data_IF_071543563567
#
_entry.id   IF_071543563567
#
_cell.length_a   1.000
_cell.length_b   1.000
_cell.length_c   1.000
_cell.angle_alpha   90.00
_cell.angle_beta   90.00
_cell.angle_gamma   90.00
#
_symmetry.space_group_name_H-M   'P 1'
#
loop_
_entity.id
_entity.type
_entity.pdbx_description
1 polymer ?
#
# COMPACT_ATOMS: atom_id res chain seq x y z
N UNK A 1 4.42 26.60 -7.77
CA UNK A 1 4.66 26.66 -6.16
C UNK A 1 4.49 24.60 -6.13
N UNK A 2 5.02 24.19 -5.70
CA UNK A 2 5.12 22.72 -5.04
C UNK A 2 4.14 22.32 -4.03
N UNK A 3 3.05 21.85 -4.73
CA UNK A 3 2.24 20.90 -3.52
C UNK A 3 2.51 20.97 -2.26
N UNK A 4 1.42 21.67 -1.27
CA UNK A 4 1.88 21.44 -0.20
C UNK A 4 0.53 19.90 0.86
N UNK A 5 -0.01 19.45 -0.10
CA UNK A 5 -0.40 18.99 -0.33
C UNK A 5 0.33 17.45 0.97
N UNK A 6 -0.48 16.82 2.23
CA UNK A 6 0.32 15.53 2.70
C UNK A 6 1.16 14.85 1.67
N UNK A 7 2.18 14.42 2.08
CA UNK A 7 3.11 13.39 0.80
C UNK A 7 2.59 12.18 1.57
N UNK A 8 2.15 10.88 0.48
CA UNK A 8 1.70 10.10 0.21
C UNK A 8 2.88 9.06 -0.48
N UNK A 9 3.63 8.45 0.11
CA UNK A 9 4.99 7.13 -0.42
C UNK A 9 4.44 6.11 -0.35
N UNK A 10 3.81 6.16 -1.59
CA UNK A 10 2.74 4.65 -1.82
C UNK A 10 4.16 3.47 -2.54
N UNK A 11 3.81 2.18 -1.86
CA UNK A 11 5.19 1.25 -1.51
C UNK A 11 4.43 -0.22 -2.22
N UNK A 12 5.13 -1.11 -2.18
CA UNK A 12 4.57 -2.67 -2.49
C UNK A 12 5.87 -3.20 -0.58
N UNK A 13 5.73 -4.44 -0.53
CA UNK A 13 6.04 -4.52 0.67
C UNK A 13 7.53 -5.27 0.29
N UNK A 14 8.86 -4.80 1.07
CA UNK A 14 9.90 -4.88 0.74
C UNK A 14 11.21 -3.73 0.11
N UNK A 15 10.45 -2.99 -0.27
CA UNK A 15 10.48 -1.91 -1.08
C UNK A 15 11.73 -1.11 -0.55
N UNK A 16 12.61 -1.46 0.83
CA UNK A 16 13.35 -0.43 1.37
C UNK A 16 12.60 0.60 1.97
N UNK A 17 11.03 0.70 1.98
CA UNK A 17 10.48 1.57 2.64
C UNK A 17 10.66 2.41 4.23
N UNK A 18 11.09 1.22 4.62
CA UNK A 18 11.56 1.90 6.26
C UNK A 18 12.54 2.96 6.01
N UNK A 19 13.68 2.27 5.63
CA UNK A 19 14.92 3.05 5.38
C UNK A 19 14.33 4.30 4.72
N UNK A 20 13.92 4.22 3.37
CA UNK A 20 13.68 5.24 2.87
C UNK A 20 12.64 6.63 3.86
N UNK A 21 11.50 6.17 4.94
CA UNK A 21 11.23 6.57 6.06
C UNK A 21 12.09 7.22 6.97
N UNK A 22 12.68 6.54 7.12
CA UNK A 22 13.78 7.05 8.14
C UNK A 22 14.33 8.41 7.92
N UNK A 23 14.53 8.81 6.56
CA UNK A 23 15.27 10.09 6.00
C UNK A 23 14.32 11.01 6.64
N UNK A 24 12.98 10.91 6.63
CA UNK A 24 11.73 11.53 6.39
C UNK A 24 11.71 11.99 7.93
N UNK A 25 11.92 10.97 8.80
CA UNK A 25 11.76 11.02 10.32
C UNK A 25 12.78 12.14 10.78
N UNK A 26 13.67 12.17 10.32
CA UNK A 26 14.83 12.99 11.00
C UNK A 26 14.48 14.63 10.36
N UNK A 27 13.60 15.29 9.99
CA UNK A 27 12.96 15.70 9.42
C UNK A 27 11.30 16.24 10.43
N UNK A 28 11.52 16.18 11.60
CA UNK A 28 10.35 16.31 12.37
C UNK A 28 10.11 17.82 13.18
N UNK A 29 11.10 18.62 12.27
CA UNK A 29 11.08 19.94 12.53
C UNK A 29 9.77 20.59 11.79
N UNK A 30 9.63 20.02 10.48
CA UNK A 30 8.51 20.09 9.39
C UNK A 30 7.52 19.19 9.04
N UNK A 31 8.30 18.00 9.63
CA UNK A 31 7.57 16.78 8.82
C UNK A 31 6.50 16.10 9.85
N UNK A 32 5.69 15.39 9.86
CA UNK A 32 5.01 14.33 11.23
C UNK A 32 4.86 12.92 10.20
N UNK A 33 5.38 12.20 10.42
CA UNK A 33 5.48 10.83 9.81
C UNK A 33 4.74 10.10 10.13
N UNK A 34 3.66 9.09 9.74
CA UNK A 34 2.73 8.11 9.29
C UNK A 34 3.21 6.90 8.67
N UNK A 35 3.29 6.05 9.57
CA UNK A 35 3.72 4.41 9.20
C UNK A 35 2.78 3.50 8.98
N UNK A 36 2.33 3.38 7.91
CA UNK A 36 1.63 2.00 7.58
C UNK A 36 0.36 1.95 8.13
N UNK A 37 -0.59 3.00 8.01
CA UNK A 37 -1.43 3.66 8.94
C UNK A 37 -3.05 2.25 8.26
N UNK A 38 -2.76 2.13 7.35
CA UNK A 38 -3.99 1.45 6.19
C UNK A 38 -3.64 -0.03 6.32
N UNK A 39 -2.69 -0.61 6.58
CA UNK A 39 -2.83 -2.09 7.47
C UNK A 39 -3.59 -2.24 8.50
N UNK A 40 -4.25 -1.61 9.07
CA UNK A 40 -5.35 -2.00 10.52
C UNK A 40 -6.02 -2.17 9.78
N UNK A 41 -6.90 -1.52 8.90
CA UNK A 41 -8.00 -1.98 8.38
C UNK A 41 -8.19 -2.87 7.54
N UNK A 42 -7.29 -2.98 6.66
CA UNK A 42 -6.69 -4.51 5.74
C UNK A 42 -6.84 -5.77 5.76
N UNK A 43 -5.79 -5.48 7.24
CA UNK A 43 -5.59 -7.15 7.93
C UNK A 43 -6.74 -7.62 8.95
N UNK A 44 -7.07 -5.99 9.82
CA UNK A 44 -7.77 -6.55 11.28
C UNK A 44 -9.39 -6.16 11.28
N UNK A 45 -9.66 -4.90 10.29
CA UNK A 45 -10.81 -4.09 10.36
C UNK A 45 -11.89 -4.63 10.06
N UNK A 46 -13.70 -4.28 10.47
CA UNK A 46 -14.47 -4.68 9.85
C UNK A 46 -14.65 -4.69 8.67
N UNK A 47 -13.43 -3.82 7.55
CA UNK A 47 -13.75 -3.52 6.53
C UNK A 47 -12.98 -4.38 5.79
N UNK A 48 -12.38 -4.90 6.29
CA UNK A 48 -10.49 -5.60 6.11
C UNK A 48 -11.04 -6.00 4.96
N UNK A 49 -9.40 -6.16 4.04
CA UNK A 49 -9.90 -6.92 2.50
C UNK A 49 -8.94 -8.00 2.26
N UNK A 50 -8.16 -7.98 3.12
CA UNK A 50 -6.94 -9.63 3.62
C UNK A 50 -7.90 -10.43 4.04
N UNK A 51 -7.57 -11.89 3.26
CA UNK A 51 -8.07 -12.77 3.89
C UNK A 51 -7.34 -13.40 5.66
N UNK A 52 -5.89 -13.15 5.44
CA UNK A 52 -5.10 -13.51 6.31
C UNK A 52 -5.25 -14.09 7.65
N UNK A 53 -6.18 -12.83 8.33
CA UNK A 53 -6.94 -13.48 9.35
C UNK A 53 -8.21 -13.54 9.71
N UNK A 54 -8.85 -13.99 8.61
CA UNK A 54 -10.46 -14.11 8.32
C UNK A 54 -11.23 -15.41 9.06
N UNK A 55 -10.21 -16.30 9.29
CA UNK A 55 -10.66 -17.02 10.87
C UNK A 55 -9.85 -17.01 12.27
N UNK A 56 -9.28 -15.63 11.98
CA UNK A 56 -8.02 -15.86 13.73
C UNK A 56 -9.23 -14.71 14.16
N UNK A 57 -9.99 -14.72 14.64
CA UNK A 57 -10.75 -13.42 15.25
C UNK A 57 -9.79 -13.17 16.51
N UNK A 58 -8.96 -13.91 17.26
CA UNK A 58 -8.04 -13.95 18.42
C UNK A 58 -7.13 -13.04 18.00
N UNK A 59 -6.54 -12.86 16.99
CA UNK A 59 -5.39 -12.33 16.59
C UNK A 59 -5.82 -11.10 15.85
N UNK A 60 -6.97 -10.92 15.46
CA UNK A 60 -7.71 -9.20 15.35
C UNK A 60 -7.79 -8.60 16.48
N UNK A 61 -8.44 -9.37 17.53
CA UNK A 61 -8.18 -8.98 18.42
C UNK A 61 -7.64 -8.12 19.70
N UNK A 62 -6.30 -8.86 19.49
CA UNK A 62 -4.97 -8.85 20.63
C UNK A 62 -4.07 -7.80 19.48
N UNK A 63 -4.63 -7.44 18.04
CA UNK A 63 -3.50 -6.39 17.15
C UNK A 63 -4.57 -5.04 18.12
N UNK A 64 -5.16 -5.16 18.87
CA UNK A 64 -6.04 -3.68 18.92
C UNK A 64 -6.82 -2.86 17.68
N UNK A 65 -6.66 -3.25 17.13
CA UNK A 65 -7.40 -2.51 15.26
C UNK A 65 -8.41 -3.29 14.57
N UNK A 66 -9.17 -4.37 15.85
CA UNK A 66 -10.37 -4.94 14.97
C UNK A 66 -11.36 -3.91 14.77
N UNK A 67 -11.74 -3.08 15.11
CA UNK A 67 -12.80 -1.50 15.27
C UNK A 67 -12.22 -0.73 14.02
N UNK A 68 -11.01 -0.86 13.33
CA UNK A 68 -10.52 0.08 12.54
C UNK A 68 -11.21 -0.23 10.72
N UNK A 69 -11.56 1.11 10.92
CA UNK A 69 -12.04 1.47 9.24
C UNK A 69 -11.55 2.16 8.52
N UNK A 70 -11.52 2.19 7.46
CA UNK A 70 -10.78 3.05 6.17
C UNK A 70 -10.70 4.95 6.65
N UNK A 71 -12.32 5.00 7.16
CA UNK A 71 -12.49 6.61 8.16
C UNK A 71 -12.00 6.82 9.38
N UNK A 72 -11.77 5.90 10.18
CA UNK A 72 -11.20 6.20 11.55
C UNK A 72 -9.69 6.17 11.06
N UNK A 73 -8.94 5.81 9.95
CA UNK A 73 -7.48 5.97 10.03
C UNK A 73 -7.28 7.58 9.27
N UNK A 74 -8.07 7.97 8.58
CA UNK A 74 -8.09 9.37 7.86
C UNK A 74 -8.39 10.19 8.98
N UNK A 75 -9.63 9.99 9.50
CA UNK A 75 -9.85 10.78 11.11
C UNK A 75 -8.83 11.14 11.88
N UNK A 76 -7.81 9.56 12.09
CA UNK A 76 -6.31 9.97 12.97
C UNK A 76 -5.69 10.65 12.06
N UNK A 77 -4.97 10.83 10.99
CA UNK A 77 -4.42 10.80 10.10
C UNK A 77 -4.94 12.83 9.47
N UNK A 78 -5.64 13.19 9.53
CA UNK A 78 -6.04 14.26 10.17
C UNK A 78 -5.75 15.26 11.10
N UNK A 79 -6.07 13.94 12.37
CA UNK A 79 -5.85 14.63 13.84
C UNK A 79 -3.89 14.74 13.47
N UNK A 80 -3.37 14.16 13.71
CA UNK A 80 -2.10 14.25 13.03
C UNK A 80 -1.21 15.49 12.17
N UNK A 81 -2.44 15.53 11.63
CA UNK A 81 -1.73 17.07 10.62
C UNK A 81 -2.03 18.06 11.34
N UNK A 82 -3.19 18.23 11.91
CA UNK A 82 -3.46 19.55 12.50
C UNK A 82 -2.58 19.95 13.57
N UNK A 83 -1.08 19.31 13.96
CA UNK A 83 -0.08 19.91 14.86
C UNK A 83 0.56 21.04 13.84
N UNK A 84 0.47 21.43 12.66
CA UNK A 84 0.92 22.33 11.97
C UNK A 84 2.30 22.19 11.03
N UNK A 85 2.64 20.52 11.46
CA UNK A 85 3.59 20.01 10.55
C UNK A 85 3.01 19.26 9.02
N UNK A 86 3.48 19.29 8.18
CA UNK A 86 2.86 18.43 6.99
C UNK A 86 3.18 17.04 7.18
N UNK A 87 1.89 16.10 7.21
CA UNK A 87 2.61 14.67 7.14
C UNK A 87 3.13 14.26 6.15
N UNK A 88 4.59 13.46 6.51
CA UNK A 88 4.70 12.01 5.38
C UNK A 88 4.08 10.65 5.41
N UNK A 89 3.24 10.44 4.71
CA UNK A 89 2.17 8.87 5.42
C UNK A 89 3.16 7.97 4.42
N UNK A 90 3.71 6.99 4.76
CA UNK A 90 4.21 5.79 3.96
C UNK A 90 3.34 4.44 4.25
N UNK A 91 3.29 3.76 2.83
CA UNK A 91 2.21 3.12 3.35
C UNK A 91 1.99 1.88 2.20
N UNK A 92 1.88 0.76 2.35
CA UNK A 92 1.97 -0.74 1.35
C UNK A 92 0.40 -0.12 0.71
N UNK A 93 0.63 0.26 -0.45
CA UNK A 93 -0.64 0.61 -1.43
C UNK A 93 -1.09 -0.43 -1.51
N UNK A 94 -1.62 -1.90 -1.82
CA UNK A 94 -2.71 -3.00 -1.84
C UNK A 94 -3.32 -3.04 -0.94
N UNK A 95 -3.16 -2.28 0.46
CA UNK A 95 -3.84 -2.19 1.91
C UNK A 95 -5.68 -1.37 1.34
N UNK A 96 -5.09 -0.32 0.13
CA UNK A 96 -6.57 0.32 -0.41
C UNK A 96 -7.00 -0.42 -1.31
N UNK A 97 -6.29 -1.42 -1.77
CA UNK A 97 -6.82 -2.09 -3.06
C UNK A 97 -7.24 -3.68 -2.63
N UNK A 98 -8.94 -4.03 -3.43
CA UNK A 98 -9.15 -5.43 -3.33
C UNK A 98 -8.02 -6.48 -3.90
N UNK A 99 -7.52 -7.50 -2.75
CA UNK A 99 -6.78 -8.47 -3.67
C UNK A 99 -7.47 -9.64 -4.90
N UNK A 100 -6.37 -10.07 -5.41
CA UNK A 100 -6.51 -10.79 -6.63
C UNK A 100 -7.21 -10.16 -7.88
N UNK A 101 -6.93 -8.88 -8.01
CA UNK A 101 -7.71 -8.14 -9.36
C UNK A 101 -8.82 -8.10 -8.82
N UNK A 102 -9.65 -8.33 -7.82
CA UNK A 102 -11.33 -7.99 -7.50
C UNK A 102 -11.63 -6.84 -7.90
N UNK A 103 -12.68 -6.13 -8.04
CA UNK A 103 -13.05 -5.09 -8.58
C UNK A 103 -13.50 -4.34 -6.92
N UNK A 104 -13.15 -3.36 -7.56
CA UNK A 104 -13.03 -1.99 -5.70
C UNK A 104 -15.07 -1.47 -5.84
N UNK A 105 -14.89 -1.63 -4.98
CA UNK A 105 -16.26 -0.51 -4.44
C UNK A 105 -15.74 0.16 -2.80
N UNK A 106 -16.36 1.35 -2.83
CA UNK A 106 -16.10 2.45 -1.73
C UNK A 106 -16.30 1.72 -0.67
N UNK A 107 -15.38 1.92 0.56
CA UNK A 107 -15.12 1.31 1.47
C UNK A 107 -16.93 1.84 2.70
N UNK A 108 -17.33 0.73 3.47
CA UNK A 108 -18.67 1.42 3.54
C UNK A 108 -18.53 2.57 4.69
N UNK A 109 -17.56 2.96 5.75
CA UNK A 109 -17.29 3.54 6.60
C UNK A 109 -16.90 5.23 5.66
N UNK A 110 -16.33 5.07 4.33
CA UNK A 110 -16.02 6.50 3.42
C UNK A 110 -17.34 7.02 2.82
N UNK A 111 -18.56 6.68 3.26
CA UNK A 111 -19.92 7.38 2.47
C UNK A 111 -20.39 6.26 1.42
N UNK A 112 -19.91 5.08 1.48
CA UNK A 112 -20.23 3.89 -0.10
C UNK A 112 -21.77 3.87 0.12
N UNK A 113 -22.79 4.72 -0.93
CA UNK A 113 -23.90 4.27 -0.47
C UNK A 113 -24.32 2.40 -0.83
N UNK A 114 -24.99 1.69 -0.21
CA UNK A 114 -25.78 0.34 -0.33
C UNK A 114 -26.21 0.29 -1.51
N UNK A 115 -25.77 -0.80 -1.87
CA UNK A 115 -26.52 -0.93 -3.54
C UNK A 115 -27.28 -2.01 -2.87
N UNK A 116 -28.34 -1.83 -3.25
CA UNK A 116 -29.61 -3.17 -3.06
C UNK A 116 -29.42 -4.05 -4.29
N UNK A 117 -29.21 -5.24 -3.54
CA UNK A 117 -28.58 -6.50 -4.91
C UNK A 117 -30.46 -6.61 -5.42
N UNK A 118 -30.70 -5.93 -7.01
CA UNK A 118 -32.33 -6.08 -7.05
C UNK A 118 -32.10 -7.97 -7.54
N UNK A 119 -33.17 -8.47 -7.48
CA UNK A 119 -33.51 -10.09 -7.78
C UNK A 119 -33.11 -10.34 -9.38
N UNK A 120 -31.87 -11.00 -8.85
CA UNK A 120 -31.04 -11.26 -10.95
C UNK A 120 -29.69 -10.92 -10.93
N UNK A 121 -29.48 -9.93 -10.26
CA UNK A 121 -27.50 -9.72 -10.81
C UNK A 121 -27.56 -11.14 -10.10
N UNK A 122 -27.03 -12.08 -11.07
CA UNK A 122 -25.70 -13.04 -11.08
C UNK A 122 -24.77 -12.44 -12.03
N UNK A 123 -23.62 -11.84 -11.88
CA UNK A 123 -23.03 -10.95 -12.75
C UNK A 123 -23.17 -11.18 -14.28
N UNK A 124 -23.08 -10.95 -15.33
CA UNK A 124 -22.97 -10.55 -16.59
C UNK A 124 -23.72 -8.83 -17.13
N UNK A 125 -22.72 -8.22 -17.47
CA UNK A 125 -22.68 -6.58 -17.52
C UNK A 125 -23.55 -6.99 -19.34
N UNK A 126 -24.48 -6.51 -19.70
CA UNK A 126 -25.23 -6.46 -20.84
C UNK A 126 -26.20 -4.64 -20.95
N UNK A 127 -25.78 -3.82 -20.91
CA UNK A 127 -27.00 -2.55 -21.13
C UNK A 127 -27.90 -2.82 -22.03
N UNK A 128 -29.08 -2.45 -21.94
CA UNK A 128 -30.14 -1.79 -22.61
C UNK A 128 -31.24 -1.16 -21.94
N UNK A 129 -31.70 0.15 -22.51
CA UNK A 129 -32.82 0.81 -22.08
C UNK A 129 -34.21 -0.03 -21.87
N UNK A 130 -35.05 0.28 -21.13
CA UNK A 130 -36.80 -0.07 -21.29
C UNK A 130 -37.60 0.56 -20.45
N UNK A 131 -38.04 1.06 -20.26
CA UNK A 131 -38.69 1.95 -20.13
C UNK A 131 -40.66 1.05 -19.95
N UNK A 132 -40.87 0.44 -19.11
CA UNK A 132 -42.82 0.64 -19.25
C UNK A 132 -42.92 0.37 -17.86
N UNK A 133 -43.95 1.30 -17.36
CA UNK A 133 -45.21 1.28 -16.38
C UNK A 133 -46.00 0.02 -16.52
N UNK A 134 -46.60 -0.99 -15.19
CA UNK A 134 -47.83 -1.15 -15.05
C UNK A 134 -47.75 -1.97 -13.56
N UNK A 135 -48.97 -0.82 -12.89
CA UNK A 135 -49.41 -0.94 -11.87
C UNK A 135 -50.11 -2.16 -11.92
N UNK A 136 -50.41 -3.30 -10.74
CA UNK A 136 -51.34 -3.69 -10.19
C UNK A 136 -51.43 -4.74 -8.73
N UNK A 137 -52.44 -4.85 -8.05
CA UNK A 137 -52.54 -5.06 -6.84
C UNK A 137 -52.42 -5.96 -6.52
N UNK A 138 -52.36 -6.60 -4.99
CA UNK A 138 -53.31 -7.45 -4.24
C UNK A 138 -53.08 -8.80 -3.22
N UNK A 139 -53.42 -8.65 -2.27
CA UNK A 139 -54.02 -10.05 -1.75
C UNK A 139 -53.03 -10.97 -0.56
N UNK A 140 -53.32 -10.66 1.03
CA UNK A 140 -53.03 -11.59 1.83
C UNK A 140 -52.68 -12.18 2.05
N UNK A 141 -52.04 -13.05 2.63
CA UNK A 141 -51.55 -14.24 2.94
C UNK A 141 -50.98 -14.49 4.40
N UNK A 142 -51.64 -14.87 5.35
CA UNK A 142 -50.82 -14.60 6.80
C UNK A 142 -50.55 -16.52 7.44
N UNK A 143 -49.65 -17.19 7.36
CA UNK A 143 -49.45 -18.08 8.00
C UNK A 143 -47.87 -17.86 9.11
N UNK A 144 -48.17 -18.44 10.24
CA UNK A 144 -47.64 -19.05 11.21
C UNK A 144 -46.63 -19.61 11.79
N UNK A 145 -45.36 -19.59 11.27
CA UNK A 145 -44.51 -21.01 11.67
C UNK A 145 -43.28 -20.77 12.40
N UNK A 146 -43.50 -21.05 13.81
CA UNK A 146 -42.11 -21.29 14.32
C UNK A 146 -40.86 -22.29 14.34
N UNK A 147 -39.88 -22.05 14.09
CA UNK A 147 -39.02 -23.04 14.00
C UNK A 147 -37.46 -22.23 14.76
N UNK A 148 -37.63 -23.12 15.68
CA UNK A 148 -35.81 -22.75 16.74
C UNK A 148 -35.13 -23.33 15.82
N UNK A 149 -34.56 -22.08 15.04
CA UNK A 149 -33.14 -22.46 14.56
C UNK A 149 -31.78 -22.28 15.17
N UNK A 150 -31.55 -23.45 15.51
CA UNK A 150 -29.60 -23.80 16.03
C UNK A 150 -28.87 -22.68 15.51
N UNK A 151 -28.27 -21.58 15.59
CA UNK A 151 -27.17 -20.43 15.29
C UNK A 151 -25.97 -21.31 15.42
N UNK A 152 -26.28 -22.10 13.93
CA UNK A 152 -24.52 -22.84 13.56
C UNK A 152 -23.65 -21.27 13.23
N UNK A 153 -22.36 -20.85 14.36
CA UNK A 153 -21.68 -20.13 14.20
C UNK A 153 -21.13 -20.36 13.22
N UNK A 154 -21.45 -19.24 12.35
CA UNK A 154 -20.69 -19.01 10.88
C UNK A 154 -19.73 -18.46 11.26
N UNK A 155 -18.25 -18.97 10.40
CA UNK A 155 -17.32 -18.19 10.92
C UNK A 155 -17.38 -17.36 9.82
N UNK A 156 -17.44 -15.37 10.59
CA UNK A 156 -17.42 -14.23 9.72
C UNK A 156 -16.25 -14.23 8.64
N UNK A 157 -16.69 -14.71 7.47
CA UNK A 157 -15.60 -14.08 5.94
C UNK A 157 -15.41 -13.01 6.06
N UNK A 158 -14.41 -12.10 5.36
CA UNK A 158 -14.20 -11.36 5.15
C UNK A 158 -14.80 -10.26 4.67
N UNK A 159 -15.40 -9.07 4.97
CA UNK A 159 -16.21 -8.23 4.63
C UNK A 159 -16.64 -8.05 3.56
N UNK A 160 -15.51 -8.08 2.36
CA UNK A 160 -15.47 -7.23 1.15
C UNK A 160 -15.62 -8.94 0.37
N UNK A 161 -16.39 -8.61 -0.99
CA UNK A 161 -16.68 -7.36 -1.60
C UNK A 161 -17.87 -6.89 -0.73
N UNK A 162 -17.60 -5.43 -0.62
CA UNK A 162 -18.62 -4.23 0.11
C UNK A 162 -20.12 -4.39 -1.24
N UNK A 163 -21.23 -4.18 -0.49
CA UNK A 163 -22.28 -3.66 -0.95
C UNK A 163 -22.27 -2.58 -1.51
N UNK A 164 -21.49 -1.73 -1.51
CA UNK A 164 -21.45 -0.33 -1.64
C UNK A 164 -21.01 0.06 -3.34
N UNK A 165 -21.11 1.11 -3.48
CA UNK A 165 -20.90 1.99 -5.27
C UNK A 165 -19.31 1.41 -5.48
N UNK A 166 -19.05 1.82 -6.60
CA UNK A 166 -17.82 1.46 -7.45
C UNK A 166 -17.62 3.03 -8.30
N UNK A 167 -16.51 3.01 -7.92
CA UNK A 167 -15.94 4.84 -8.63
C UNK A 167 -15.14 4.03 -10.32
N UNK A 168 -16.18 4.27 -11.55
CA UNK A 168 -15.33 3.50 -12.42
C UNK A 168 -13.82 3.88 -12.52
N UNK A 169 -13.14 2.91 -12.81
CA UNK A 169 -11.71 3.22 -12.93
C UNK A 169 -11.27 3.17 -11.90
N UNK A 170 -11.42 3.37 -10.59
CA UNK A 170 -11.14 3.56 -9.40
C UNK A 170 -10.69 1.88 -8.75
N UNK A 171 -9.24 1.40 -8.60
CA UNK A 171 -9.10 0.00 -8.34
C UNK A 171 -9.26 -0.06 -6.66
N UNK A 172 -9.30 1.36 -5.83
CA UNK A 172 -9.19 1.38 -4.70
C UNK A 172 -10.66 1.46 -3.76
N UNK A 173 -10.71 0.74 -2.41
CA UNK A 173 -11.84 1.34 -1.22
C UNK A 173 -11.90 2.53 -1.25
N UNK A 174 -11.23 3.76 -1.55
CA UNK A 174 -11.32 5.12 -1.38
C UNK A 174 -11.61 5.93 -2.35
N UNK A 175 -12.68 6.84 -2.22
CA UNK A 175 -13.09 7.88 -2.84
C UNK A 175 -11.96 8.57 -3.64
N UNK A 176 -11.92 8.82 -4.98
CA UNK A 176 -10.91 9.60 -6.12
C UNK A 176 -10.84 11.06 -5.33
N UNK A 177 -11.66 11.96 -4.83
CA UNK A 177 -11.73 13.46 -4.14
C UNK A 177 -10.84 12.62 -2.83
N UNK A 178 -10.72 11.67 -1.85
CA UNK A 178 -9.98 11.60 -0.79
C UNK A 178 -8.38 11.15 -1.79
N UNK A 179 -8.18 10.52 -2.53
CA UNK A 179 -6.93 10.70 -3.12
C UNK A 179 -6.32 11.61 -3.44
N UNK A 180 -7.35 12.46 -4.34
CA UNK A 180 -6.63 14.20 -4.92
C UNK A 180 -6.35 15.02 -3.79
N UNK A 181 -6.06 14.83 -2.61
CA UNK A 181 -5.68 15.27 -1.29
C UNK A 181 -4.20 15.31 -0.67
N UNK A 182 -3.95 14.24 -1.49
CA UNK A 182 -2.47 13.59 -1.29
C UNK A 182 -1.57 14.07 -2.04
N UNK A 183 0.08 14.33 -2.01
CA UNK A 183 0.74 14.11 -3.21
C UNK A 183 1.64 13.08 -3.15
N UNK A 184 0.92 11.89 -4.02
CA UNK A 184 1.26 11.00 -4.10
C UNK A 184 2.75 10.73 -5.07
N UNK A 185 3.73 9.91 -4.52
CA UNK A 185 4.82 9.57 -4.88
C UNK A 185 5.23 8.01 -4.80
N UNK A 186 5.99 7.41 -5.22
CA UNK A 186 5.91 5.62 -5.88
C UNK A 186 7.65 5.17 -5.44
N UNK A 187 7.23 4.32 -4.36
CA UNK A 187 8.68 3.74 -4.31
C UNK A 187 8.82 2.41 -4.80
N UNK A 188 9.77 1.55 -5.49
CA UNK A 188 9.66 0.26 -6.10
C UNK A 188 10.80 -0.11 -5.73
N UNK A 189 10.93 -1.77 -6.22
CA UNK A 189 11.71 -2.60 -5.83
C UNK A 189 11.66 -4.16 -6.79
N UNK A 190 13.16 -3.80 -7.41
CA UNK A 190 13.20 -4.95 -8.16
C UNK A 190 12.44 -6.25 -7.84
N UNK A 191 11.84 -7.52 -8.07
CA UNK A 191 11.08 -8.42 -7.75
C UNK A 191 12.19 -9.27 -7.12
N UNK A 192 12.95 -9.70 -7.73
CA UNK A 192 14.08 -10.56 -7.22
C UNK A 192 14.65 -10.11 -5.82
N UNK A 193 14.67 -9.24 -5.36
CA UNK A 193 15.67 -8.62 -4.50
C UNK A 193 14.46 -8.56 -3.09
N UNK A 194 12.81 -7.96 -3.43
CA UNK A 194 11.66 -7.70 -2.33
C UNK A 194 11.19 -9.15 -2.04
N UNK A 195 10.70 -9.97 -3.07
CA UNK A 195 10.26 -11.27 -3.07
C UNK A 195 10.89 -12.11 -1.90
N UNK A 196 11.72 -12.92 -2.60
CA UNK A 196 12.66 -13.74 -1.16
C UNK A 196 12.87 -12.88 0.41
N UNK A 197 13.07 -11.18 0.00
CA UNK A 197 13.03 -11.01 1.81
C UNK A 197 11.63 -10.80 2.24
N UNK A 198 10.24 -10.71 1.18
CA UNK A 198 9.20 -11.10 2.10
C UNK A 198 8.66 -12.43 2.19
N UNK A 199 9.64 -13.97 1.41
CA UNK A 199 9.53 -14.63 2.14
C UNK A 199 9.98 -15.46 3.14
N UNK A 200 10.88 -14.89 3.33
CA UNK A 200 11.42 -14.80 4.64
C UNK A 200 11.43 -14.31 6.14
N UNK A 201 10.07 -13.37 5.56
CA UNK A 201 9.68 -13.56 6.93
C UNK A 201 8.40 -14.29 6.86
N UNK A 202 7.86 -14.54 6.22
CA UNK A 202 6.80 -15.94 6.40
C UNK A 202 6.82 -17.04 6.69
N UNK A 203 8.52 -17.32 7.31
CA UNK A 203 9.17 -18.82 7.79
C UNK A 203 9.91 -18.28 8.86
N UNK A 204 9.66 -20.00 9.83
CA UNK A 204 10.66 -19.77 10.70
C UNK A 204 12.26 -19.39 10.75
N UNK A 205 12.53 -18.72 11.66
CA UNK A 205 12.00 -18.29 12.74
C UNK A 205 11.47 -17.00 12.63
N UNK A 206 11.41 -15.95 12.21
CA UNK A 206 10.38 -14.52 11.64
C UNK A 206 9.15 -14.87 11.72
N UNK A 207 8.27 -16.27 11.44
CA UNK A 207 7.26 -16.06 10.94
C UNK A 207 6.28 -15.77 12.19
N UNK A 208 7.26 -16.19 13.32
CA UNK A 208 6.53 -16.12 14.86
C UNK A 208 6.78 -14.54 15.35
N UNK A 209 7.58 -13.77 14.85
CA UNK A 209 7.73 -12.71 15.47
C UNK A 209 6.56 -11.34 14.23
N UNK A 210 6.90 -11.70 13.00
CA UNK A 210 5.86 -10.81 12.51
C UNK A 210 4.29 -11.25 11.89
N UNK A 211 3.95 -12.61 12.95
CA UNK A 211 2.40 -13.72 12.95
C UNK A 211 2.49 -13.52 11.32
N UNK A 212 2.59 -13.31 10.18
CA UNK A 212 2.76 -13.84 9.29
C UNK A 212 3.31 -15.55 8.63
N UNK A 213 2.13 -16.36 9.27
CA UNK A 213 2.78 -17.53 9.09
C UNK A 213 2.84 -18.59 7.63
N UNK A 214 1.99 -17.54 6.33
CA UNK A 214 2.28 -18.62 5.26
C UNK A 214 2.12 -17.35 4.41
N UNK A 215 3.60 -17.57 2.90
CA UNK A 215 3.87 -17.02 1.78
C UNK A 215 2.54 -16.70 0.84
N UNK A 216 1.56 -15.60 0.96
CA UNK A 216 1.15 -15.42 -0.70
C UNK A 216 1.11 -14.22 -0.90
N UNK A 217 1.67 -14.67 -2.38
CA UNK A 217 2.31 -14.34 -3.64
C UNK A 217 1.14 -13.08 -3.87
N UNK A 218 -0.01 -12.55 -3.75
CA UNK A 218 -1.04 -12.15 -4.10
C UNK A 218 -0.75 -10.61 -2.93
N UNK A 219 -0.07 -10.63 -1.84
CA UNK A 219 0.44 -9.47 -1.32
C UNK A 219 1.93 -9.23 -2.09
N UNK A 220 2.50 -9.78 -2.90
CA UNK A 220 3.74 -8.64 -3.46
C UNK A 220 3.42 -7.56 -3.88
N UNK A 221 1.95 -6.62 -3.50
CA UNK A 221 1.73 -5.49 -4.31
C UNK A 221 2.31 -4.90 -5.44
N UNK A 222 2.48 -5.53 -6.65
CA UNK A 222 2.83 -4.36 -7.86
C UNK A 222 1.66 -4.24 -8.63
N UNK A 223 0.70 -5.35 -9.03
CA UNK A 223 0.10 -4.94 -9.72
C UNK A 223 -0.72 -4.37 -8.73
N UNK A 224 -1.25 -3.92 -8.05
CA UNK A 224 -1.68 -3.04 -6.82
C UNK A 224 -1.55 -1.84 -7.29
N UNK A 225 -0.05 -1.71 -7.01
CA UNK A 225 0.65 0.26 -7.07
C UNK A 225 0.57 0.15 -8.32
N UNK A 226 0.99 -0.84 -9.30
CA UNK A 226 0.29 0.13 -11.22
C UNK A 226 -0.67 0.50 -11.24
N UNK A 227 -2.02 -0.74 -11.15
CA UNK A 227 -3.68 0.15 -10.98
C UNK A 227 -3.73 1.63 -10.30
N UNK A 228 -3.15 1.83 -9.36
CA UNK A 228 -3.18 3.01 -8.46
C UNK A 228 -2.71 4.18 -9.55
N UNK A 229 -1.34 3.48 -9.84
CA UNK A 229 -0.20 4.83 -10.26
C UNK A 229 -1.31 5.00 -11.78
N UNK A 230 -2.03 4.17 -12.46
CA UNK A 230 -2.45 4.64 -13.80
C UNK A 230 -3.51 5.27 -13.69
N UNK A 231 -4.45 5.00 -12.24
CA UNK A 231 -6.08 5.51 -12.29
C UNK A 231 -5.07 6.93 -11.51
N UNK A 232 -4.50 7.34 -10.75
CA UNK A 232 -4.37 9.24 -10.00
C UNK A 232 -3.67 9.80 -11.89
N UNK A 233 -3.04 8.93 -12.54
CA UNK A 233 -2.70 9.54 -14.01
C UNK A 233 -3.47 9.95 -14.60
N UNK A 234 -4.81 8.93 -14.74
CA UNK A 234 -5.85 9.07 -15.85
C UNK A 234 -6.93 10.10 -14.88
N UNK A 235 -6.75 10.69 -14.01
CA UNK A 235 -7.94 11.40 -13.23
C UNK A 235 -7.07 13.08 -13.13
N UNK A 236 -5.60 13.27 -13.83
CA UNK A 236 -4.76 14.34 -13.01
C UNK A 236 -3.97 14.49 -11.71
N UNK A 237 -4.29 13.85 -11.25
CA UNK A 237 -4.10 13.58 -9.51
C UNK A 237 -2.46 13.92 -9.64
N UNK A 238 -1.51 13.16 -10.42
CA UNK A 238 -0.25 12.76 -10.53
C UNK A 238 -0.01 13.40 -12.17
N UNK A 239 0.97 14.07 -12.56
CA UNK A 239 1.73 14.16 -13.93
C UNK A 239 0.93 15.44 -14.56
N UNK A 240 1.07 15.46 -15.62
CA UNK A 240 2.06 14.72 -16.93
C UNK A 240 3.44 14.99 -16.67
N UNK A 241 3.59 15.81 -15.63
CA UNK A 241 5.54 16.11 -15.48
C UNK A 241 5.97 14.73 -14.97
N UNK A 242 6.99 14.42 -15.39
CA UNK A 242 8.00 13.29 -14.59
C UNK A 242 9.24 13.64 -14.14
N UNK A 243 9.29 13.57 -12.96
CA UNK A 243 10.49 13.81 -12.23
C UNK A 243 11.58 13.34 -12.93
N UNK A 244 12.31 14.24 -13.35
CA UNK A 244 13.83 13.32 -14.16
C UNK A 244 14.93 14.87 -13.77
N UNK A 245 15.71 14.45 -13.26
CA UNK A 245 16.97 15.21 -13.39
C UNK A 245 17.05 15.59 -15.04
N UNK A 246 16.97 17.18 -15.22
CA UNK A 246 18.04 17.73 -14.73
C UNK A 246 16.97 19.32 -13.92
N UNK A 247 17.62 20.31 -13.14
CA UNK A 247 16.84 21.46 -12.71
C UNK A 247 16.24 22.45 -13.26
N UNK A 248 16.23 22.47 -14.72
CA UNK A 248 15.58 22.92 -15.71
C UNK A 248 13.84 22.65 -15.85
N UNK A 249 14.08 21.32 -15.19
CA UNK A 249 12.48 21.00 -15.78
C UNK A 249 11.76 21.19 -14.60
N UNK A 250 11.80 21.71 -13.27
CA UNK A 250 10.96 21.37 -12.34
C UNK A 250 10.21 22.91 -12.20
N UNK A 251 11.21 24.28 -12.84
CA UNK A 251 10.53 25.15 -13.30
C UNK A 251 9.28 25.30 -14.25
N UNK A 252 8.83 24.16 -15.01
CA UNK A 252 7.52 23.79 -15.52
C UNK A 252 6.02 23.40 -15.12
N UNK A 253 6.75 23.11 -13.77
CA UNK A 253 5.32 22.66 -12.88
C UNK A 253 4.20 23.82 -13.18
N UNK A 254 2.92 23.16 -13.57
CA UNK A 254 1.95 23.96 -13.14
C UNK A 254 1.50 24.16 -11.76
N UNK A 255 0.94 25.32 -11.25
CA UNK A 255 0.80 26.03 -9.71
C UNK A 255 -0.52 24.53 -9.05
N UNK A 256 0.48 23.82 -8.18
CA UNK A 256 -0.63 23.01 -7.69
C UNK A 256 -0.22 21.15 -8.27
N UNK A 257 0.29 21.37 -9.30
CA UNK A 257 0.56 19.89 -10.39
C UNK A 257 1.95 19.02 -9.57
N UNK A 258 1.46 17.76 -9.33
CA UNK A 258 2.22 16.89 -8.67
C UNK A 258 2.92 16.10 -9.25
N UNK A 259 4.14 16.20 -9.94
CA UNK A 259 4.65 15.39 -10.87
C UNK A 259 4.61 14.05 -10.67
N UNK A 260 4.80 12.79 -11.76
CA UNK A 260 5.25 11.85 -11.38
C UNK A 260 6.47 11.29 -10.90
N UNK A 261 6.57 11.05 -9.86
CA UNK A 261 7.59 10.55 -8.87
C UNK A 261 7.92 9.58 -8.09
N UNK A 262 8.60 8.79 -9.10
CA UNK A 262 9.05 6.89 -8.75
C UNK A 262 10.34 7.06 -8.25
N UNK A 263 10.52 6.31 -7.16
CA UNK A 263 12.09 5.91 -6.68
C UNK A 263 12.41 4.54 -6.53
N UNK A 264 13.15 3.95 -7.30
CA UNK A 264 13.70 2.61 -7.19
C UNK A 264 14.82 2.58 -6.35
N UNK A 265 14.23 1.48 -5.44
CA UNK A 265 15.49 1.39 -4.03
C UNK A 265 16.30 1.04 -4.62
N UNK A 266 17.23 0.30 -5.91
CA UNK A 266 18.28 -0.02 -5.90
C UNK A 266 19.13 0.89 -6.37
N UNK A 267 18.16 2.11 -7.07
CA UNK A 267 18.98 3.19 -7.29
C UNK A 267 19.16 4.17 -6.44
N UNK A 268 18.52 4.34 -5.12
CA UNK A 268 18.65 5.05 -4.19
C UNK A 268 19.37 4.35 -2.78
N UNK A 269 20.09 3.21 -3.14
CA UNK A 269 21.03 2.66 -2.65
C UNK A 269 22.08 2.45 -3.25
N UNK A 270 22.25 2.85 -4.63
CA UNK A 270 23.64 3.25 -5.00
C UNK A 270 23.76 4.58 -4.65
N UNK A 271 22.71 5.44 -4.67
CA UNK A 271 23.03 6.98 -4.56
C UNK A 271 22.30 7.77 -4.08
N UNK A 272 22.22 7.63 -2.25
CA UNK A 272 21.18 8.03 -1.46
C UNK A 272 21.14 9.40 -1.47
N UNK A 273 22.53 10.04 -1.45
CA UNK A 273 22.35 11.49 -1.61
C UNK A 273 21.63 12.15 -2.75
N UNK A 274 21.65 11.98 -3.86
CA UNK A 274 21.22 12.30 -5.57
C UNK A 274 19.70 12.02 -5.46
N UNK A 275 19.24 11.00 -4.92
CA UNK A 275 17.86 10.48 -4.97
C UNK A 275 17.29 11.40 -4.10
N UNK A 276 17.54 11.05 -2.56
CA UNK A 276 16.98 12.15 -1.74
C UNK A 276 16.49 14.10 -1.85
N UNK A 277 17.35 14.32 -2.35
CA UNK A 277 17.65 15.80 -3.34
C UNK A 277 16.89 15.73 -3.96
N UNK A 278 16.73 14.42 -5.15
CA UNK A 278 15.41 14.75 -6.12
C UNK A 278 14.51 14.90 -5.51
N UNK A 279 14.43 13.91 -4.85
CA UNK A 279 12.87 13.50 -4.19
C UNK A 279 12.35 14.85 -3.10
N UNK A 280 12.99 15.97 -2.21
CA UNK A 280 12.96 16.57 -1.44
C UNK A 280 12.54 17.70 -2.91
N UNK A 281 13.25 17.91 -3.57
CA UNK A 281 12.74 19.14 -4.42
C UNK A 281 11.77 18.89 -5.23
N UNK A 282 11.25 17.85 -5.55
CA UNK A 282 10.28 17.12 -6.32
C UNK A 282 8.72 17.66 -5.36
N UNK A 283 8.67 16.64 -3.71
CA UNK A 283 7.94 17.42 -2.57
C UNK A 283 7.86 18.32 -1.98
N UNK A 284 8.82 19.23 -2.63
CA UNK A 284 8.76 20.90 -2.37
C UNK A 284 9.52 21.23 -0.56
N UNK A 285 10.35 19.68 -0.05
CA UNK A 285 11.35 19.95 0.87
C UNK A 285 12.31 20.54 0.80
N UNK A 286 13.03 21.29 1.74
CA UNK A 286 14.72 21.46 1.94
C UNK A 286 15.51 20.36 1.99
N UNK A 287 16.42 20.11 1.19
CA UNK A 287 17.31 18.94 1.36
C UNK A 287 18.27 19.38 2.67
N UNK A 288 18.55 18.26 3.63
CA UNK A 288 19.41 18.41 4.29
C UNK A 288 20.54 16.91 4.41
N UNK A 289 21.83 17.40 4.40
CA UNK A 289 22.77 16.00 4.33
C UNK A 289 22.34 15.31 5.69
N UNK A 290 22.14 15.46 6.71
CA UNK A 290 21.81 15.54 7.86
C UNK A 290 20.48 13.89 7.99
N UNK A 291 19.94 14.43 6.81
CA UNK A 291 18.63 13.36 6.74
C UNK A 291 19.19 11.99 6.24
N UNK A 292 20.55 11.56 5.93
CA UNK A 292 20.58 10.80 5.85
C UNK A 292 21.47 9.50 6.89
N UNK A 293 21.54 10.45 8.40
CA UNK A 293 21.94 10.30 9.90
C UNK A 293 20.72 10.05 10.65
N UNK A 294 20.96 8.69 11.74
CA UNK A 294 20.29 8.65 12.16
C UNK A 294 21.14 7.85 14.05
N UNK A 295 21.87 8.20 14.03
CA UNK A 295 22.58 7.55 15.24
C UNK A 295 22.77 8.07 16.42
N UNK A 296 21.75 9.26 17.03
CA UNK A 296 21.40 9.19 18.01
C UNK A 296 20.13 8.16 18.79
N UNK A 297 20.04 7.93 20.11
CA UNK A 297 19.16 7.29 20.47
C UNK A 297 17.71 7.80 20.70
N UNK A 298 17.49 8.92 20.35
CA UNK A 298 16.39 9.44 20.20
C UNK A 298 15.93 9.05 18.70
N UNK A 299 16.46 9.08 17.78
CA UNK A 299 15.72 8.56 16.80
C UNK A 299 15.71 7.22 16.54
N UNK A 300 16.83 6.27 17.46
CA UNK A 300 16.42 5.22 17.35
C UNK A 300 14.86 4.78 18.12
N UNK A 301 14.76 5.34 19.20
CA UNK A 301 13.73 5.36 19.98
C UNK A 301 12.27 5.82 19.38
N UNK A 302 12.22 6.56 19.00
CA UNK A 302 11.56 7.40 17.69
C UNK A 302 10.66 6.14 16.34
N UNK A 303 11.83 5.59 15.85
CA UNK A 303 12.16 4.46 14.72
C UNK A 303 11.43 2.81 15.22
N UNK A 304 12.03 2.50 16.87
CA UNK A 304 11.17 1.63 17.79
C UNK A 304 9.70 1.51 17.92
N UNK A 305 9.17 3.10 18.03
CA UNK A 305 7.96 3.17 18.64
C UNK A 305 7.17 3.32 17.12
N UNK A 306 7.74 3.72 16.51
CA UNK A 306 6.71 3.91 14.83
C UNK A 306 6.58 2.77 14.62
N UNK A 307 7.58 1.65 14.57
CA UNK A 307 7.72 0.18 13.74
C UNK A 307 7.31 -1.11 14.30
N UNK A 308 7.23 -0.58 15.29
CA UNK A 308 6.52 -1.83 16.93
C UNK A 308 5.48 -2.51 16.10
N UNK A 309 4.62 -1.94 15.18
CA UNK A 309 3.59 -2.78 15.05
C UNK A 309 3.52 -3.88 14.10
N UNK A 310 4.73 -3.42 13.72
CA UNK A 310 5.24 -4.76 12.29
C UNK A 310 6.63 -5.15 12.47
N UNK A 311 6.88 -5.61 13.53
CA UNK A 311 7.40 -6.39 13.96
C UNK A 311 8.44 -7.14 13.04
N UNK A 312 9.78 -7.74 12.88
CA UNK A 312 10.39 -8.31 12.27
C UNK A 312 10.39 -8.26 10.83
N UNK A 313 9.71 -7.33 10.22
CA UNK A 313 9.75 -6.38 9.37
C UNK A 313 10.92 -5.63 8.91
N UNK A 314 11.24 -4.91 9.98
CA UNK A 314 11.57 -3.50 10.09
C UNK A 314 13.04 -3.50 10.96
N UNK A 315 13.70 -5.06 11.31
CA UNK A 315 14.76 -4.83 12.11
C UNK A 315 15.90 -4.18 11.62
N UNK A 316 16.24 -4.52 10.28
CA UNK A 316 17.14 -3.89 9.62
C UNK A 316 17.49 -2.38 9.79
N UNK A 317 16.26 -1.86 9.30
CA UNK A 317 16.27 -0.67 9.16
C UNK A 317 16.50 0.33 10.72
N UNK A 318 15.82 -0.37 11.38
CA UNK A 318 15.55 -0.01 12.96
C UNK A 318 16.72 -0.07 13.28
N UNK A 319 18.01 -1.03 13.19
CA UNK A 319 18.86 -1.17 13.88
C UNK A 319 20.22 -0.45 12.60
N UNK A 320 20.01 0.53 11.91
CA UNK A 320 21.21 1.16 10.98
C UNK A 320 21.06 2.39 11.52
N UNK A 321 22.27 3.39 11.65
CA UNK A 321 21.97 4.85 11.73
C UNK A 321 22.42 5.78 10.78
N UNK A 322 22.54 4.99 9.60
CA UNK A 322 22.33 5.60 8.63
C UNK A 322 22.03 5.03 7.47
N UNK A 323 21.65 6.50 6.00
CA UNK A 323 21.52 5.54 4.55
C UNK A 323 23.04 6.39 3.96
N UNK A 324 23.89 4.59 3.45
CA UNK A 324 24.78 5.54 2.65
C UNK A 324 24.75 4.18 1.54
N UNK A 325 25.63 5.20 0.81
CA UNK A 325 25.94 4.31 -0.78
C UNK A 325 26.10 2.84 -0.48
N UNK A 326 26.12 1.88 -1.62
CA UNK A 326 26.43 0.63 -1.25
C UNK A 326 28.08 0.94 -2.00
N UNK A 327 29.43 0.09 -1.25
CA UNK A 327 30.28 -0.17 -1.69
C UNK A 327 30.96 -0.63 -2.89
N UNK A 328 29.70 -1.01 -3.63
CA UNK A 328 29.75 -1.65 -4.76
C UNK A 328 28.40 -1.81 -4.87
N UNK A 329 28.17 -1.32 -6.38
CA UNK A 329 26.92 -1.73 -7.39
C UNK A 329 27.04 -3.32 -7.59
N UNK A 330 25.25 -3.49 -7.38
CA UNK A 330 25.00 -5.39 -6.85
C UNK A 330 25.18 -5.59 -8.57
N UNK A 331 26.12 -6.73 -8.78
CA UNK A 331 25.96 -7.52 -10.06
C UNK A 331 24.86 -8.10 -10.34
N UNK A 332 24.17 -7.77 -11.62
CA UNK A 332 22.98 -8.64 -11.98
C UNK A 332 23.47 -10.09 -11.76
N UNK A 333 22.29 -11.15 -11.28
CA UNK A 333 22.71 -12.35 -11.18
C UNK A 333 21.84 -13.08 -12.18
N UNK A 334 22.23 -14.07 -12.79
CA UNK A 334 21.56 -15.17 -14.05
C UNK A 334 20.10 -15.53 -13.40
N UNK A 335 18.94 -15.41 -14.04
CA UNK A 335 17.99 -16.53 -13.36
C UNK A 335 18.77 -17.81 -12.66
N UNK A 336 19.73 -18.45 -13.44
CA UNK A 336 20.04 -20.17 -12.62
C UNK A 336 20.60 -19.89 -11.25
N UNK A 337 21.60 -18.45 -11.49
CA UNK A 337 21.90 -18.42 -10.24
C UNK A 337 21.18 -17.83 -8.71
N UNK A 338 19.88 -17.19 -9.32
CA UNK A 338 18.98 -16.95 -8.31
C UNK A 338 18.40 -17.92 -7.86
N UNK A 339 18.06 -18.98 -8.37
CA UNK A 339 17.31 -20.02 -8.34
C UNK A 339 18.11 -21.07 -7.32
N UNK A 340 19.61 -21.29 -7.44
CA UNK A 340 20.51 -21.52 -7.20
C UNK A 340 20.33 -21.63 -5.68
N UNK A 341 20.63 -20.32 -5.52
CA UNK A 341 20.78 -19.45 -3.90
C UNK A 341 19.42 -19.80 -3.50
N UNK A 342 18.45 -19.52 -4.02
CA UNK A 342 16.92 -19.77 -3.58
C UNK A 342 16.54 -21.35 -3.43
N UNK A 343 17.03 -22.44 -3.35
CA UNK A 343 17.36 -23.62 -3.58
C UNK A 343 17.91 -23.80 -2.26
N UNK A 344 19.24 -23.36 -2.04
CA UNK A 344 19.78 -23.33 -1.33
C UNK A 344 19.81 -22.63 0.24
N UNK A 345 18.81 -21.60 -0.28
CA UNK A 345 18.58 -21.19 1.42
C UNK A 345 17.22 -21.39 1.87
N UNK A 346 16.09 -21.44 0.76
CA UNK A 346 15.06 -21.88 1.20
C UNK A 346 14.37 -23.31 1.11
N UNK A 347 15.01 -24.12 0.28
CA UNK A 347 14.62 -25.66 -0.23
C UNK A 347 14.03 -25.48 -1.94
N UNK A 348 13.77 -26.43 -2.50
CA UNK A 348 13.51 -26.31 -4.00
C UNK A 348 12.07 -25.60 -4.15
N UNK A 349 11.02 -26.09 -3.61
CA UNK A 349 9.66 -25.56 -3.72
C UNK A 349 9.18 -24.11 -3.50
N UNK A 350 10.20 -24.05 -2.30
CA UNK A 350 10.20 -22.44 -2.25
C UNK A 350 10.76 -21.18 -3.17
N UNK A 351 12.11 -22.23 -3.85
CA UNK A 351 12.41 -21.44 -4.40
C UNK A 351 11.69 -21.37 -6.00
N UNK A 352 11.06 -22.18 -6.14
CA UNK A 352 10.37 -22.19 -7.26
C UNK A 352 9.05 -21.46 -6.94
N UNK A 353 8.14 -21.30 -6.13
CA UNK A 353 7.55 -20.04 -5.86
C UNK A 353 7.74 -18.74 -5.88
N UNK A 354 9.14 -18.41 -5.03
CA UNK A 354 9.64 -17.74 -5.67
C UNK A 354 9.88 -16.73 -6.63
N UNK A 355 10.28 -18.37 -7.60
CA UNK A 355 10.28 -17.79 -9.00
C UNK A 355 9.15 -17.25 -9.65
N UNK A 356 8.32 -17.64 -9.78
CA UNK A 356 6.98 -18.20 -10.17
C UNK A 356 6.44 -16.29 -9.27
N UNK A 357 6.44 -15.89 -8.62
CA UNK A 357 6.13 -14.98 -7.47
C UNK A 357 6.89 -13.71 -8.85
N UNK A 358 8.14 -13.70 -8.61
CA UNK A 358 8.93 -12.94 -9.16
C UNK A 358 8.57 -12.66 -10.73
N UNK A 359 8.25 -13.35 -11.79
CA UNK A 359 8.06 -13.73 -13.00
C UNK A 359 7.24 -12.85 -13.16
N UNK A 360 6.49 -13.10 -12.44
CA UNK A 360 4.99 -12.30 -11.91
C UNK A 360 4.59 -11.18 -12.13
N UNK A 361 5.80 -10.68 -11.14
CA UNK A 361 5.70 -9.34 -10.80
C UNK A 361 6.80 -8.10 -11.58
N UNK A 362 7.28 -9.29 -12.66
CA UNK A 362 8.26 -8.14 -12.92
C UNK A 362 7.89 -7.19 -14.59
N UNK A 363 6.61 -7.62 -15.37
CA UNK A 363 6.09 -6.34 -15.99
C UNK A 363 5.60 -4.97 -14.95
N UNK A 364 4.93 -5.08 -14.24
CA UNK A 364 4.58 -4.16 -13.46
C UNK A 364 5.55 -3.39 -12.69
N UNK A 365 7.17 -3.74 -12.19
CA UNK A 365 8.02 -3.18 -11.91
C UNK A 365 8.60 -2.53 -12.93
N UNK A 366 8.88 -3.03 -14.54
CA UNK A 366 9.48 -2.61 -15.33
C UNK A 366 8.72 -1.75 -16.01
N UNK A 367 7.15 -1.71 -16.21
CA UNK A 367 6.33 -0.27 -16.44
C UNK A 367 6.70 0.61 -15.76
N UNK A 368 6.37 0.73 -14.10
CA UNK A 368 6.81 1.42 -13.12
C UNK A 368 8.16 2.23 -12.85
N UNK A 369 9.51 1.42 -13.30
CA UNK A 369 10.94 1.33 -13.45
C UNK A 369 10.68 2.68 -14.43
N UNK A 370 10.23 2.92 -15.81
CA UNK A 370 10.21 3.66 -17.11
C UNK A 370 9.99 4.85 -16.18
N UNK A 371 9.47 5.20 -15.31
CA UNK A 371 9.17 6.51 -14.67
C UNK A 371 10.30 7.05 -13.90
N UNK A 372 10.85 6.24 -13.24
CA UNK A 372 11.81 6.52 -12.22
C UNK A 372 12.76 7.77 -11.72
N UNK A 373 13.06 8.28 -11.34
CA UNK A 373 14.10 9.21 -11.41
C UNK A 373 15.37 8.91 -11.43
N UNK A 374 15.84 9.64 -11.96
CA UNK A 374 17.95 9.48 -12.68
C UNK A 374 18.39 10.09 -12.26
N UNK A 375 19.42 10.08 -11.91
CA UNK A 375 20.51 11.28 -10.76
C UNK A 375 21.99 10.87 -11.26
#
# INVERSE_FOLDING_TARGET
>A
MTSMKPIFCATHPRACSTAFERVFMTRDDVLACVHEPFGDAFYFGPERLSPRYEDDEAARQESGFADSTYKTIFERIEKEGKEGKRLFIKDIIHYLVPPQGKPASIAPSLGGKSVKKGVGTNGETNGVNGVSNGETNGVNGHTNGHTNGHTNGTTAKAPYPYNTVAEPGNPTVVPAEILKQFHFTFLIRHPRSSIPSYFRCTIPPLDKVTGFYNFMPEEAGYDELRRVFDFLRSKDQVGPHIARTPESEAENLKDGEVSITVIDADDLLDNPEGIIKAYCREVGLEYNANMLIWDTEEHHEKAREAFEKWRGFHDDAINSSSLKAREHKKKPKTVTQENEEWTEKYGADAAKIIRETVDANLEDYEYLKNFAVKV
#
